data_IF_840296870706
#
_entry.id   IF_840296870706
#
_cell.length_a   1.000
_cell.length_b   1.000
_cell.length_c   1.000
_cell.angle_alpha   90.00
_cell.angle_beta   90.00
_cell.angle_gamma   90.00
#
_symmetry.space_group_name_H-M   'P 1'
#
loop_
_entity.id
_entity.type
_entity.pdbx_description
1 polymer ?
#
# COMPACT_ATOMS: atom_id res chain seq x y z
N UNK A 1 11.41 16.10 -16.66
CA UNK A 1 11.16 14.48 -16.52
C UNK A 1 11.18 14.31 -14.56
N UNK A 2 11.87 14.59 -13.84
CA UNK A 2 11.76 14.06 -12.63
C UNK A 2 10.77 14.62 -12.09
N UNK A 3 10.22 15.97 -12.29
CA UNK A 3 9.19 16.79 -12.04
C UNK A 3 7.86 16.20 -12.02
N UNK A 4 7.63 15.31 -13.19
CA UNK A 4 6.48 14.90 -13.84
C UNK A 4 6.06 13.61 -12.57
N UNK A 5 7.03 13.54 -12.40
CA UNK A 5 6.70 12.20 -11.52
C UNK A 5 6.20 12.49 -9.94
N UNK A 6 6.92 12.95 -9.15
CA UNK A 6 6.44 14.17 -7.75
C UNK A 6 4.96 14.16 -7.61
N UNK A 7 3.69 14.76 -8.25
CA UNK A 7 2.33 14.08 -7.66
C UNK A 7 2.27 13.39 -7.95
N UNK A 8 2.27 12.33 -8.84
CA UNK A 8 2.33 10.71 -8.86
C UNK A 8 2.37 9.80 -7.53
N UNK A 9 4.24 10.31 -7.67
CA UNK A 9 4.59 9.22 -6.39
C UNK A 9 4.02 10.24 -5.41
N UNK A 10 3.53 11.12 -4.91
CA UNK A 10 2.90 11.73 -3.80
C UNK A 10 1.22 10.99 -3.83
N UNK A 11 1.09 10.73 -4.81
CA UNK A 11 0.01 10.28 -4.45
C UNK A 11 0.32 8.72 -4.21
N UNK A 12 0.87 7.96 -4.30
CA UNK A 12 1.70 6.63 -4.23
C UNK A 12 1.55 6.31 -2.57
N UNK A 13 2.19 7.42 -2.34
CA UNK A 13 2.35 7.56 -1.04
C UNK A 13 1.18 8.08 0.06
N UNK A 14 0.13 9.00 -0.58
CA UNK A 14 -1.48 8.98 -0.23
C UNK A 14 -1.87 7.89 0.02
N UNK A 15 -2.13 6.82 -1.10
CA UNK A 15 -2.68 5.50 -1.23
C UNK A 15 -2.13 5.08 -0.18
N UNK A 16 -1.02 4.65 -0.11
CA UNK A 16 -0.73 3.80 1.52
C UNK A 16 -0.51 4.45 2.36
N UNK A 17 -0.48 5.31 2.98
CA UNK A 17 -1.14 5.77 4.05
C UNK A 17 -2.64 6.04 4.50
N UNK A 18 -3.46 6.29 3.32
CA UNK A 18 -5.20 5.80 3.63
C UNK A 18 -5.75 4.48 3.86
N UNK A 19 -4.62 3.46 3.18
CA UNK A 19 -4.80 2.16 3.35
C UNK A 19 -4.50 1.78 4.92
N UNK A 20 -3.32 2.42 5.10
CA UNK A 20 -2.84 2.16 6.56
C UNK A 20 -4.02 2.49 7.37
N UNK A 21 -4.35 3.86 7.64
CA UNK A 21 -5.24 4.46 8.53
C UNK A 21 -6.39 3.37 8.30
N UNK A 22 -7.22 3.18 7.38
CA UNK A 22 -8.33 2.48 7.26
C UNK A 22 -8.11 1.38 7.75
N UNK A 23 -6.91 0.56 7.96
CA UNK A 23 -6.98 -1.19 8.41
C UNK A 23 -6.41 -0.52 9.96
N UNK A 24 -6.26 0.64 10.60
CA UNK A 24 -5.91 0.71 11.68
C UNK A 24 -7.44 1.37 12.39
N UNK A 25 -8.08 1.74 11.46
CA UNK A 25 -9.54 1.97 12.08
C UNK A 25 -10.12 0.66 12.02
N UNK A 26 -10.20 -0.11 11.41
CA UNK A 26 -10.95 -1.13 11.42
C UNK A 26 -10.45 -2.17 12.40
N UNK A 27 -9.13 -2.28 13.11
CA UNK A 27 -8.64 -2.66 14.20
C UNK A 27 -9.25 -2.03 15.40
N UNK A 28 -9.23 -0.75 15.53
CA UNK A 28 -10.15 0.15 16.43
C UNK A 28 -11.30 -0.47 16.72
N UNK A 29 -12.25 -0.44 15.26
CA UNK A 29 -13.60 -0.82 15.19
C UNK A 29 -13.46 -2.15 16.26
N UNK A 30 -12.96 -3.25 16.24
CA UNK A 30 -12.54 -4.70 16.98
C UNK A 30 -12.10 -4.86 18.28
N UNK A 31 -12.16 -3.36 18.87
CA UNK A 31 -12.00 -3.27 20.62
C UNK A 31 -10.29 -2.62 20.56
N UNK A 32 -9.91 -3.04 19.80
CA UNK A 32 -8.13 -2.26 20.16
C UNK A 32 -7.83 -0.96 20.23
N UNK A 33 -7.75 -0.66 21.56
CA UNK A 33 -6.68 0.61 21.84
C UNK A 33 -5.48 0.43 21.20
N UNK A 34 -5.05 0.70 19.47
CA UNK A 34 -3.50 0.81 19.41
C UNK A 34 -3.67 2.22 18.72
N UNK A 35 -2.47 2.86 18.86
CA UNK A 35 -2.13 4.16 18.09
C UNK A 35 -1.36 3.69 16.65
N UNK A 36 -1.57 4.45 15.80
CA UNK A 36 -0.89 4.50 14.59
C UNK A 36 0.46 4.22 14.94
N UNK A 37 1.62 4.49 15.71
CA UNK A 37 2.97 3.85 15.90
C UNK A 37 2.65 2.74 16.45
N UNK A 38 1.95 2.48 17.31
CA UNK A 38 2.05 1.09 18.04
C UNK A 38 1.44 0.00 16.78
N UNK A 39 0.51 0.15 16.14
CA UNK A 39 -0.23 -0.59 14.69
C UNK A 39 1.03 -0.53 13.72
N UNK A 40 2.11 0.28 13.91
CA UNK A 40 2.81 0.02 12.36
C UNK A 40 3.88 -0.51 13.40
N UNK A 41 4.58 -0.52 14.62
CA UNK A 41 5.42 -1.53 15.15
C UNK A 41 5.03 -2.71 15.44
N UNK A 42 3.76 -3.34 15.15
CA UNK A 42 3.31 -4.39 14.97
C UNK A 42 3.55 -5.21 13.73
N UNK A 43 3.62 -4.75 12.35
CA UNK A 43 3.71 -5.05 11.07
C UNK A 43 4.97 -4.32 10.44
N UNK A 44 6.08 -4.45 11.04
CA UNK A 44 7.02 -3.63 10.53
C UNK A 44 7.42 -4.01 9.08
N UNK A 45 7.52 -5.60 8.83
CA UNK A 45 7.82 -6.04 7.67
C UNK A 45 6.77 -5.69 6.49
N UNK A 46 5.51 -5.61 6.51
CA UNK A 46 4.37 -6.10 6.26
C UNK A 46 4.24 -4.17 5.28
N UNK A 47 4.26 -3.10 6.39
CA UNK A 47 4.52 -1.99 5.99
C UNK A 47 5.45 -1.48 4.83
N UNK A 48 7.28 -1.92 4.99
CA UNK A 48 8.24 -1.64 4.46
C UNK A 48 7.70 -2.43 3.31
N UNK A 49 7.17 -3.45 2.93
CA UNK A 49 6.92 -4.34 1.68
C UNK A 49 6.23 -3.82 0.99
N UNK A 50 4.69 -3.33 1.59
CA UNK A 50 3.75 -2.51 0.81
C UNK A 50 4.41 -1.70 0.03
N UNK A 51 5.15 -1.08 0.86
CA UNK A 51 6.03 0.87 0.25
C UNK A 51 6.76 -0.24 -0.98
N UNK A 52 7.45 -1.01 -0.62
CA UNK A 52 8.36 -1.45 -2.04
C UNK A 52 7.44 -2.22 -3.45
N UNK A 53 6.38 -2.92 -2.78
CA UNK A 53 5.32 -3.54 -3.79
C UNK A 53 4.57 -1.94 -4.47
N UNK A 54 4.29 -0.79 -3.84
CA UNK A 54 3.78 0.26 -4.74
C UNK A 54 4.55 1.34 -5.32
N UNK A 55 5.97 0.70 -5.22
CA UNK A 55 7.02 1.04 -5.84
C UNK A 55 7.30 0.48 -7.31
N UNK A 56 7.41 -0.94 -7.33
CA UNK A 56 7.33 -1.59 -7.93
C UNK A 56 6.13 -1.91 -9.13
N UNK A 57 5.01 -1.42 -8.51
CA UNK A 57 3.52 -1.19 -8.92
C UNK A 57 3.43 -0.23 -10.05
N UNK A 58 4.06 1.30 -9.55
CA UNK A 58 3.86 2.57 -10.10
C UNK A 58 5.00 2.27 -11.42
N UNK A 59 6.11 1.88 -11.41
CA UNK A 59 7.21 1.55 -12.14
C UNK A 59 6.69 1.06 -13.53
N UNK A 60 5.64 0.08 -12.95
CA UNK A 60 4.70 -0.60 -14.16
C UNK A 60 3.95 0.04 -14.89
N UNK A 61 2.96 1.10 -14.14
CA UNK A 61 2.21 2.35 -14.41
C UNK A 61 3.12 3.28 -15.50
N UNK A 62 4.58 3.84 -15.15
CA UNK A 62 5.32 4.54 -16.14
C UNK A 62 5.64 3.62 -17.23
N UNK A 63 5.85 2.32 -17.35
CA UNK A 63 6.45 1.57 -18.28
C UNK A 63 5.32 1.25 -19.42
N UNK A 64 4.23 0.99 -19.28
CA UNK A 64 3.11 1.18 -19.50
C UNK A 64 2.13 2.36 -20.05
N UNK A 65 3.08 3.39 -19.53
CA UNK A 65 2.13 4.77 -19.64
C UNK A 65 1.06 4.99 -19.22
N UNK A 66 0.68 4.32 -18.29
CA UNK A 66 -0.98 4.43 -17.67
C UNK A 66 -0.74 5.59 -16.04
N UNK A 67 0.30 6.43 -15.90
CA UNK A 67 0.88 7.06 -14.86
C UNK A 67 -0.29 8.33 -14.20
N UNK A 68 -1.79 7.83 -14.79
CA UNK A 68 -2.68 9.21 -13.90
C UNK A 68 -2.70 8.58 -12.65
N UNK A 69 -3.50 9.92 -12.22
CA UNK A 69 -2.74 10.08 -10.51
C UNK A 69 -3.90 9.15 -9.57
N UNK A 70 -5.31 9.13 -10.08
CA UNK A 70 -5.96 8.02 -9.47
C UNK A 70 -4.91 6.47 -9.74
N UNK A 71 -4.85 6.12 -11.13
CA UNK A 71 -3.74 4.59 -10.78
C UNK A 71 -2.84 4.72 -9.60
N UNK A 72 -2.23 5.76 -10.02
CA UNK A 72 -0.98 5.73 -9.11
C UNK A 72 -1.25 6.02 -7.52
N UNK A 73 -2.55 6.61 -7.33
CA UNK A 73 -2.83 6.50 -5.59
C UNK A 73 -3.54 4.73 -5.54
N UNK A 74 -4.15 4.30 -6.45
CA UNK A 74 -4.65 2.94 -6.20
C UNK A 74 -4.05 2.03 -6.07
N UNK A 75 -2.71 1.82 -6.85
CA UNK A 75 -1.17 1.13 -7.08
C UNK A 75 -1.13 1.21 -5.09
N UNK A 76 -0.79 2.66 -4.57
CA UNK A 76 -0.37 2.83 -3.31
C UNK A 76 -1.56 1.90 -2.66
N UNK A 77 -2.79 2.28 -3.11
CA UNK A 77 -3.95 2.03 -1.78
C UNK A 77 -3.88 0.48 -1.50
N UNK A 78 -3.48 -0.21 -2.56
CA UNK A 78 -3.83 -1.99 -3.02
C UNK A 78 -2.58 -2.52 -2.47
N UNK A 79 -1.87 -2.15 -2.36
CA UNK A 79 0.03 -2.88 -2.24
C UNK A 79 -0.12 -3.79 -0.89
N UNK A 80 -0.24 -3.16 0.16
CA UNK A 80 -0.50 -4.03 1.47
C UNK A 80 -1.63 -5.61 1.06
N UNK A 81 -2.54 -5.25 0.40
CA UNK A 81 -3.87 -6.51 0.50
C UNK A 81 -3.04 -7.23 -0.96
N UNK A 82 -2.60 -6.79 -1.19
CA UNK A 82 -1.94 -7.61 -2.81
C UNK A 82 -1.01 -8.44 -2.07
N UNK A 83 0.09 -8.38 -1.00
CA UNK A 83 0.83 -8.53 -0.47
C UNK A 83 0.35 -9.83 0.23
N UNK A 84 -0.91 -9.64 0.98
CA UNK A 84 -1.99 -11.00 1.61
C UNK A 84 -2.13 -11.88 0.64
N UNK A 85 -2.93 -11.24 -0.52
CA UNK A 85 -3.00 -12.42 -1.43
C UNK A 85 -2.12 -12.99 -1.60
N UNK A 86 -0.95 -12.51 -2.36
CA UNK A 86 0.37 -12.98 -2.55
C UNK A 86 0.63 -13.93 -1.71
N UNK A 87 0.73 -13.79 -0.27
CA UNK A 87 1.44 -14.49 0.43
C UNK A 87 0.33 -15.58 0.87
N UNK A 88 -0.76 -15.71 1.05
CA UNK A 88 -1.85 -16.58 1.22
C UNK A 88 -1.99 -17.60 0.27
N UNK A 89 -1.62 -17.26 -1.48
CA UNK A 89 -1.55 -18.05 -2.46
C UNK A 89 -0.26 -18.69 -2.70
N UNK A 90 1.17 -18.19 -2.06
CA UNK A 90 1.89 -19.05 -1.59
C UNK A 90 1.85 -19.63 -0.46
N UNK A 91 1.29 -19.51 0.32
CA UNK A 91 1.22 -20.84 1.27
C UNK A 91 -0.27 -22.14 1.04
N UNK A 92 -0.56 -21.72 -0.40
CA UNK A 92 -1.91 -22.67 -0.74
C UNK A 92 -3.24 -22.30 0.15
N UNK A 93 -3.26 -21.34 0.52
CA UNK A 93 -4.17 -21.11 1.56
C UNK A 93 -5.88 -20.55 0.66
N UNK A 94 -5.54 -19.88 -1.00
CA UNK A 94 -6.53 -19.87 -2.13
C UNK A 94 -5.61 -20.24 -3.28
N UNK A 95 -6.43 -21.08 -3.87
CA UNK A 95 -6.19 -21.48 -4.57
C UNK A 95 -6.10 -20.24 -6.32
#
# INVERSE_FOLDING_TARGET
MVMAHILPLLLVLAGNATHTLKKLIEVRQQGHALSLIGFLRLRPYKTSLALLGSMAGYLLLVDQGVTSLVAAFGVGYAADSMLEVVGAKARGVIQ
#
